data_IF_460423739145
#
_entry.id   IF_460423739145
#
_cell.length_a   1.000
_cell.length_b   1.000
_cell.length_c   1.000
_cell.angle_alpha   90.00
_cell.angle_beta   90.00
_cell.angle_gamma   90.00
#
_symmetry.space_group_name_H-M   'P 1'
#
loop_
_entity.id
_entity.type
_entity.pdbx_description
1 polymer ?
#
# COMPACT_ATOMS: atom_id res chain seq x y z
N UNK A 1 0.01 -10.88 13.91
CA UNK A 1 0.93 -12.28 13.68
C UNK A 1 2.06 -11.40 14.92
N UNK A 2 2.67 -12.29 15.72
CA UNK A 2 4.18 -11.72 16.60
C UNK A 2 5.51 -12.08 16.22
N UNK A 3 6.57 -11.71 15.85
CA UNK A 3 7.42 -11.96 15.99
C UNK A 3 8.05 -11.65 17.44
N UNK A 4 8.81 -12.71 17.80
CA UNK A 4 9.61 -13.07 19.03
C UNK A 4 11.27 -12.71 19.28
N UNK A 5 11.29 -12.04 20.10
CA UNK A 5 12.77 -11.41 20.29
C UNK A 5 14.26 -12.71 19.32
N UNK A 6 14.68 -11.86 18.64
CA UNK A 6 15.96 -12.62 18.04
C UNK A 6 15.26 -13.77 17.07
N UNK A 7 14.21 -13.83 16.75
CA UNK A 7 13.09 -14.84 16.03
C UNK A 7 12.83 -14.13 14.43
N UNK A 8 12.93 -15.05 13.27
CA UNK A 8 12.06 -14.60 12.14
C UNK A 8 10.47 -15.49 12.27
N UNK A 9 9.71 -14.91 11.69
CA UNK A 9 8.49 -15.38 10.90
C UNK A 9 8.18 -15.41 9.79
N UNK A 10 8.21 -16.30 8.65
CA UNK A 10 7.72 -16.75 7.24
C UNK A 10 6.09 -16.53 7.12
N UNK A 11 5.64 -15.80 6.10
CA UNK A 11 4.48 -15.61 6.30
C UNK A 11 4.23 -16.33 4.32
N UNK A 12 3.98 -16.68 3.89
CA UNK A 12 2.86 -16.67 2.42
C UNK A 12 1.52 -15.82 2.08
N UNK A 13 2.18 -15.35 1.22
CA UNK A 13 0.92 -14.36 0.83
C UNK A 13 0.45 -14.14 -0.87
N UNK A 14 -0.63 -14.54 -1.00
CA UNK A 14 -0.73 -14.27 -2.74
C UNK A 14 -1.19 -12.89 -2.98
N UNK A 15 -0.14 -12.40 -4.22
CA UNK A 15 -0.18 -11.00 -4.16
C UNK A 15 -1.40 -10.97 -5.87
N UNK A 16 -3.03 -11.15 -5.34
CA UNK A 16 -3.61 -11.49 -6.48
C UNK A 16 -4.41 -9.84 -6.86
N UNK A 17 -4.18 -9.22 -5.57
CA UNK A 17 -4.55 -7.57 -5.35
C UNK A 17 -4.03 -6.32 -5.58
N UNK A 18 -3.93 -6.10 -7.20
CA UNK A 18 -3.28 -4.98 -7.45
C UNK A 18 -3.51 -3.09 -6.64
N UNK A 19 -2.13 -2.60 -6.45
CA UNK A 19 -2.43 -1.60 -5.67
C UNK A 19 -0.63 -1.41 -4.77
N UNK A 20 -1.46 -0.30 -3.63
CA UNK A 20 -0.38 0.10 -2.89
C UNK A 20 -0.47 -0.55 -1.83
N UNK A 21 0.38 -1.48 -0.56
CA UNK A 21 0.05 -1.70 0.12
C UNK A 21 0.69 -1.57 1.78
N UNK A 22 0.02 -0.91 2.47
CA UNK A 22 1.02 -0.41 3.74
C UNK A 22 1.28 -1.94 4.96
N UNK A 23 2.78 -2.31 4.91
CA UNK A 23 2.81 -3.03 5.85
C UNK A 23 3.20 -2.81 7.10
N UNK A 24 2.69 -2.57 8.42
CA UNK A 24 3.26 -1.94 9.81
C UNK A 24 2.99 -2.79 10.66
N UNK A 25 4.34 -2.32 11.82
CA UNK A 25 3.75 -2.46 13.38
C UNK A 25 2.29 -2.33 13.83
N UNK A 26 1.55 -2.82 14.47
CA UNK A 26 0.42 -2.43 15.32
C UNK A 26 0.81 -1.79 16.42
N UNK A 27 2.49 -1.84 16.89
CA UNK A 27 2.76 -1.03 18.00
C UNK A 27 2.95 0.38 17.30
N UNK A 28 2.45 1.31 18.10
CA UNK A 28 1.88 2.68 17.89
C UNK A 28 3.64 3.58 17.70
N UNK A 29 4.19 3.12 19.04
CA UNK A 29 5.50 3.73 19.34
C UNK A 29 6.76 3.33 17.59
N UNK A 30 6.89 1.63 17.48
CA UNK A 30 7.42 1.32 16.43
C UNK A 30 6.84 1.98 15.39
N UNK A 31 5.70 2.39 14.90
CA UNK A 31 4.58 2.88 13.38
C UNK A 31 5.56 4.14 13.34
N UNK A 32 5.73 5.04 14.64
CA UNK A 32 6.06 6.31 14.39
C UNK A 32 7.49 6.72 14.26
N UNK A 33 8.43 5.54 15.08
CA UNK A 33 9.70 5.39 14.45
C UNK A 33 10.16 5.17 12.92
N UNK A 34 9.54 4.54 12.54
CA UNK A 34 9.09 4.53 10.89
C UNK A 34 9.21 2.74 10.68
N UNK A 35 8.99 1.85 12.22
CA UNK A 35 8.88 0.43 11.20
C UNK A 35 7.31 0.56 10.63
N UNK A 36 7.54 0.70 8.92
CA UNK A 36 6.58 0.48 8.01
C UNK A 36 7.54 0.89 6.63
N UNK A 37 6.79 -0.16 5.81
CA UNK A 37 6.70 -0.35 4.81
C UNK A 37 6.20 -0.39 3.69
N UNK A 38 5.74 0.07 2.07
CA UNK A 38 4.87 -0.14 1.27
C UNK A 38 5.53 -1.02 0.41
N UNK A 39 4.74 -1.79 -0.27
CA UNK A 39 5.09 -2.67 -1.47
C UNK A 39 3.82 -2.57 -2.46
N UNK A 40 4.08 -2.49 -3.72
CA UNK A 40 3.02 -1.88 -4.31
C UNK A 40 3.16 -3.12 -5.38
N UNK A 41 1.98 -3.88 -5.51
CA UNK A 41 1.99 -4.74 -6.88
C UNK A 41 1.29 -4.44 -8.07
N UNK A 42 1.97 -4.75 -9.00
CA UNK A 42 1.95 -3.82 -10.65
C UNK A 42 1.30 -4.70 -11.55
N UNK A 43 0.41 -4.71 -12.00
CA UNK A 43 -0.42 -5.40 -13.31
C UNK A 43 -0.15 -4.77 -14.50
N UNK A 44 0.46 -5.32 -15.87
CA UNK A 44 0.72 -4.79 -16.88
C UNK A 44 -0.49 -4.40 -18.05
N UNK A 45 -1.85 -5.13 -16.98
CA UNK A 45 -2.64 -4.93 -18.17
C UNK A 45 -3.58 -3.62 -17.89
N UNK A 46 -3.03 -2.74 -17.10
CA UNK A 46 -3.85 -1.62 -16.74
C UNK A 46 -5.32 -1.26 -16.63
N UNK A 47 -5.99 -2.51 -16.61
CA UNK A 47 -7.52 -3.01 -16.27
C UNK A 47 -8.17 -2.07 -15.52
N UNK A 48 -9.29 -1.82 -15.44
CA UNK A 48 -10.26 -1.31 -13.90
C UNK A 48 -10.35 -2.57 -13.56
N UNK A 49 -10.31 -3.79 -14.02
CA UNK A 49 -10.67 -4.85 -13.12
C UNK A 49 -9.79 -5.42 -11.61
N UNK A 50 -8.13 -4.84 -12.66
CA UNK A 50 -7.84 -5.18 -11.59
C UNK A 50 -6.74 -4.05 -10.31
N UNK A 51 -7.37 -2.45 -10.87
CA UNK A 51 -6.57 -0.98 -9.84
C UNK A 51 -8.02 -0.36 -10.74
N UNK A 52 -8.00 0.28 -9.01
CA UNK A 52 -9.50 1.17 -9.53
C UNK A 52 -8.72 2.47 -9.33
N UNK A 53 -9.24 3.51 -10.03
CA UNK A 53 -8.48 4.99 -10.28
C UNK A 53 -8.71 5.68 -9.00
N UNK A 54 -7.92 6.72 -8.85
CA UNK A 54 -7.93 7.46 -7.62
C UNK A 54 -9.49 7.83 -7.65
N UNK A 55 -10.28 8.21 -6.85
CA UNK A 55 -11.61 8.72 -6.64
C UNK A 55 -11.48 10.17 -6.59
N UNK A 56 -12.28 10.73 -7.64
CA UNK A 56 -12.28 11.99 -7.60
C UNK A 56 -12.25 13.01 -6.30
N UNK A 57 -12.70 12.72 -4.96
CA UNK A 57 -12.44 12.89 -4.07
C UNK A 57 -11.70 13.09 -3.06
N UNK A 58 -10.34 12.52 -3.81
CA UNK A 58 -9.52 11.90 -3.07
C UNK A 58 -8.12 12.89 -2.50
N UNK A 59 -7.66 13.72 -1.61
CA UNK A 59 -6.96 14.43 -1.03
C UNK A 59 -5.52 14.70 -1.36
N UNK A 60 -5.39 15.62 -2.54
CA UNK A 60 -4.19 15.37 -3.20
C UNK A 60 -3.07 16.46 -2.57
N UNK A 61 -2.19 15.64 -2.04
CA UNK A 61 -0.62 16.85 -1.26
C UNK A 61 -0.29 17.45 -2.83
N UNK A 62 -0.06 18.71 -2.18
CA UNK A 62 1.06 19.87 -2.97
C UNK A 62 1.31 19.53 -4.43
N UNK A 63 2.26 19.17 -4.86
CA UNK A 63 2.32 18.63 -6.34
C UNK A 63 2.02 17.56 -6.83
N UNK A 64 0.80 17.16 -6.18
CA UNK A 64 0.06 16.26 -6.89
C UNK A 64 -1.42 16.99 -6.99
N UNK A 65 -1.32 18.43 -6.78
CA UNK A 65 -2.94 19.02 -6.91
C UNK A 65 -2.69 19.40 -8.39
N UNK A 66 -4.05 19.00 -8.99
CA UNK A 66 -3.94 19.50 -10.76
C UNK A 66 -3.75 18.26 -11.33
N UNK A 67 -2.88 17.14 -10.39
CA UNK A 67 -2.94 15.63 -11.55
C UNK A 67 -4.25 14.89 -11.68
N UNK A 68 -5.08 14.65 -12.50
CA UNK A 68 -6.14 14.06 -12.54
C UNK A 68 -5.49 12.64 -13.11
N UNK A 69 -5.88 11.16 -12.49
CA UNK A 69 -5.84 10.03 -13.17
C UNK A 69 -6.81 9.41 -13.49
N UNK A 70 -6.85 8.25 -14.97
CA UNK A 70 -8.06 8.38 -15.47
C UNK A 70 -9.57 8.64 -14.75
N UNK A 71 -10.50 9.25 -15.68
CA UNK A 71 -11.73 9.34 -15.18
C UNK A 71 -11.92 8.24 -14.85
N UNK A 72 -13.41 7.76 -13.85
CA UNK A 72 -14.18 7.01 -14.05
C UNK A 72 -15.16 6.82 -15.27
#
# INVERSE_FOLDING_TARGET
>A
MQVYPRAWTAIYIALDSVGMWNVRSQNWGRQYLGQQFYLRVYSPAHSWRDEYPIPRNALLCGRARGRHTRPL
#
